data_IF_009884944596
#
_entry.id   IF_009884944596
#
_cell.length_a   1.000
_cell.length_b   1.000
_cell.length_c   1.000
_cell.angle_alpha   90.00
_cell.angle_beta   90.00
_cell.angle_gamma   90.00
#
_symmetry.space_group_name_H-M   'P 1'
#
loop_
_entity.id
_entity.type
_entity.pdbx_description
1 polymer ?
#
# COMPACT_ATOMS: atom_id res chain seq x y z
N UNK A 1 -12.10 47.01 -39.80
CA UNK A 1 -11.58 46.13 -38.75
C UNK A 1 -12.48 46.36 -37.62
N UNK A 2 -12.42 44.75 -37.03
CA UNK A 2 -13.60 44.68 -36.68
C UNK A 2 -13.53 44.38 -35.14
N UNK A 3 -14.26 45.13 -33.97
CA UNK A 3 -13.97 45.47 -32.75
C UNK A 3 -14.68 44.60 -31.99
N UNK A 4 -14.33 43.72 -31.84
CA UNK A 4 -14.78 42.61 -30.48
C UNK A 4 -14.75 42.75 -29.17
N UNK A 5 -16.06 43.05 -28.42
CA UNK A 5 -15.50 43.53 -26.66
C UNK A 5 -15.03 41.95 -26.19
N UNK A 6 -14.29 42.37 -24.80
CA UNK A 6 -13.91 41.94 -24.27
C UNK A 6 -14.66 40.71 -23.67
N UNK A 7 -14.71 39.55 -22.92
CA UNK A 7 -15.26 38.65 -22.09
C UNK A 7 -15.33 39.27 -20.72
N UNK A 8 -16.54 39.12 -20.55
CA UNK A 8 -17.10 39.59 -18.85
C UNK A 8 -16.45 38.42 -17.47
N UNK A 9 -15.20 39.52 -17.66
CA UNK A 9 -14.69 38.18 -16.11
C UNK A 9 -15.59 37.61 -14.69
N UNK A 10 -15.37 36.24 -14.90
CA UNK A 10 -15.93 35.43 -13.90
C UNK A 10 -15.16 35.28 -12.60
N UNK A 11 -15.16 36.11 -11.74
CA UNK A 11 -14.27 36.11 -10.68
C UNK A 11 -14.73 34.16 -10.25
N UNK A 12 -13.12 33.78 -9.82
CA UNK A 12 -13.60 32.29 -9.16
C UNK A 12 -14.25 32.46 -8.02
N UNK A 13 -15.11 31.40 -7.55
CA UNK A 13 -15.83 31.30 -6.85
C UNK A 13 -15.65 31.59 -5.45
N UNK A 14 -16.41 31.40 -4.33
CA UNK A 14 -15.93 31.11 -3.16
C UNK A 14 -15.06 30.32 -2.46
N UNK A 15 -14.20 30.43 -2.30
CA UNK A 15 -13.21 28.76 -1.77
C UNK A 15 -14.20 27.71 -1.34
N UNK A 16 -13.47 26.87 -1.46
CA UNK A 16 -14.37 25.05 -0.52
C UNK A 16 -13.95 25.43 0.56
N UNK A 17 -15.11 24.88 1.37
CA UNK A 17 -15.02 25.13 2.94
C UNK A 17 -14.06 24.48 3.68
N UNK A 18 -13.41 24.85 3.95
CA UNK A 18 -11.83 23.94 4.86
C UNK A 18 -12.38 22.48 5.44
N UNK A 19 -13.36 22.08 5.61
CA UNK A 19 -13.74 20.89 6.25
C UNK A 19 -13.58 19.40 5.57
N UNK A 20 -13.65 20.43 4.13
CA UNK A 20 -13.22 19.06 2.61
C UNK A 20 -11.49 18.48 2.87
N UNK A 21 -10.64 19.35 3.57
CA UNK A 21 -9.45 18.92 3.16
C UNK A 21 -8.98 17.68 4.31
N UNK A 22 -9.74 17.79 5.41
CA UNK A 22 -9.50 16.59 6.15
C UNK A 22 -9.30 15.04 6.00
N UNK A 23 -10.04 14.95 4.73
CA UNK A 23 -10.14 13.95 4.50
C UNK A 23 -8.89 13.03 3.62
N UNK A 24 -7.47 14.29 3.47
CA UNK A 24 -6.27 13.48 2.76
C UNK A 24 -5.29 13.95 4.03
N UNK A 25 -5.55 14.28 5.21
CA UNK A 25 -5.24 14.12 6.09
C UNK A 25 -4.92 12.28 6.82
N UNK A 26 -5.94 11.68 6.29
CA UNK A 26 -6.75 10.64 7.37
C UNK A 26 -5.35 9.44 7.19
N UNK A 27 -4.54 9.52 7.35
CA UNK A 27 -3.37 8.43 7.00
C UNK A 27 -4.23 6.99 7.07
N UNK A 28 -4.36 6.46 6.27
CA UNK A 28 -4.92 5.00 5.75
C UNK A 28 -3.79 3.86 6.05
N UNK A 29 -3.89 4.01 7.49
CA UNK A 29 -1.96 3.51 7.75
C UNK A 29 -2.20 2.22 7.58
N UNK A 30 -3.42 1.36 7.61
CA UNK A 30 -2.81 -0.32 7.43
C UNK A 30 -2.76 -0.98 6.40
N UNK A 31 -3.06 -0.47 5.56
CA UNK A 31 -3.30 -1.33 3.70
C UNK A 31 -1.80 -1.20 3.12
N UNK A 32 -0.98 -0.10 3.10
CA UNK A 32 0.14 -0.48 2.23
C UNK A 32 0.76 -1.37 2.97
N UNK A 33 0.70 -2.76 2.64
CA UNK A 33 1.96 -3.97 2.68
C UNK A 33 3.35 -3.39 2.34
N UNK A 34 4.39 -3.25 2.86
CA UNK A 34 6.10 -3.18 2.99
C UNK A 34 6.60 -4.48 2.28
N UNK A 35 7.28 -4.09 1.54
CA UNK A 35 8.69 -5.18 0.98
C UNK A 35 9.27 -5.28 2.12
N UNK A 36 10.11 -6.72 2.17
CA UNK A 36 10.95 -7.74 3.60
C UNK A 36 12.01 -7.60 2.94
N UNK A 37 12.47 -7.21 1.30
CA UNK A 37 13.69 -7.56 0.56
C UNK A 37 14.59 -8.79 0.54
N UNK A 38 14.11 -10.07 1.01
CA UNK A 38 15.09 -11.09 1.22
C UNK A 38 15.95 -11.23 0.41
N UNK A 39 17.02 -11.74 0.04
CA UNK A 39 17.86 -12.61 -0.60
C UNK A 39 17.62 -13.88 0.34
N UNK A 40 17.89 -14.71 -0.28
CA UNK A 40 17.91 -16.05 -0.32
C UNK A 40 18.33 -17.12 -1.10
N UNK A 41 18.87 -18.02 -0.82
CA UNK A 41 19.74 -19.03 -1.55
C UNK A 41 18.14 -19.90 -1.99
N UNK A 42 19.20 -19.84 -3.56
CA UNK A 42 18.66 -20.75 -4.68
C UNK A 42 17.58 -21.74 -4.00
N UNK A 43 18.54 -22.55 -3.21
CA UNK A 43 18.22 -24.05 -2.84
C UNK A 43 17.09 -24.16 -1.78
N UNK A 44 17.08 -23.15 -0.95
CA UNK A 44 15.95 -22.59 0.34
C UNK A 44 14.46 -21.95 -0.83
N UNK A 45 14.88 -21.25 -1.60
CA UNK A 45 13.84 -20.89 -2.18
C UNK A 45 12.69 -21.93 -2.85
N UNK A 46 13.76 -23.14 -3.32
CA UNK A 46 13.00 -24.21 -3.87
C UNK A 46 12.30 -24.85 -2.45
N UNK A 47 12.99 -25.76 -1.83
CA UNK A 47 12.64 -25.75 -0.56
C UNK A 47 11.28 -24.98 -0.11
N UNK A 48 11.15 -24.07 0.15
CA UNK A 48 10.09 -23.15 0.90
C UNK A 48 8.87 -23.05 0.00
N UNK A 49 9.25 -22.76 -1.38
CA UNK A 49 8.17 -23.14 -1.95
C UNK A 49 7.16 -24.56 -2.25
N UNK A 50 8.19 -25.79 -2.11
CA UNK A 50 7.80 -26.66 -2.19
C UNK A 50 7.14 -27.12 -1.10
N UNK A 51 7.73 -26.90 0.49
CA UNK A 51 6.64 -27.11 1.47
C UNK A 51 5.60 -26.11 1.51
N UNK A 52 5.57 -24.62 0.87
CA UNK A 52 4.03 -23.97 0.75
C UNK A 52 3.23 -25.20 -0.18
N UNK A 53 3.93 -25.78 -1.41
CA UNK A 53 2.98 -26.07 -2.14
C UNK A 53 1.98 -27.48 -1.79
N UNK A 54 3.13 -28.02 -1.23
CA UNK A 54 2.52 -29.31 -0.27
C UNK A 54 1.51 -29.13 0.97
N UNK A 55 1.89 -27.99 1.63
CA UNK A 55 0.62 -28.02 2.43
C UNK A 55 -0.53 -26.76 2.23
N UNK A 56 -0.65 -26.50 0.50
CA UNK A 56 -1.62 -25.63 0.19
C UNK A 56 -1.93 -24.19 0.88
N UNK A 57 -0.57 -23.73 0.86
CA UNK A 57 -0.47 -22.46 1.39
C UNK A 57 0.85 -21.77 0.51
N UNK A 58 0.11 -20.29 0.69
CA UNK A 58 1.14 -19.29 0.26
C UNK A 58 2.40 -19.30 0.94
N UNK A 59 3.64 -19.22 0.13
CA UNK A 59 5.03 -18.18 0.20
C UNK A 59 5.15 -17.12 1.85
N UNK A 60 3.69 -16.55 1.32
CA UNK A 60 3.74 -15.01 2.21
C UNK A 60 3.18 -15.99 3.69
N UNK A 61 2.16 -16.87 3.78
CA UNK A 61 1.45 -17.80 4.50
C UNK A 61 2.15 -18.40 5.87
N UNK A 62 3.17 -19.10 4.59
CA UNK A 62 4.46 -19.98 5.50
C UNK A 62 5.18 -19.21 6.34
N UNK A 63 5.66 -17.73 5.74
CA UNK A 63 6.77 -16.64 6.56
C UNK A 63 5.68 -16.15 7.40
N UNK A 64 4.58 -15.81 7.39
CA UNK A 64 4.07 -15.32 8.64
C UNK A 64 3.68 -16.28 9.96
N UNK A 65 3.03 -17.28 9.59
CA UNK A 65 3.12 -17.99 10.78
C UNK A 65 4.84 -18.97 10.99
N UNK A 66 5.46 -19.16 10.37
CA UNK A 66 6.92 -19.17 10.82
C UNK A 66 7.49 -18.09 11.80
N UNK A 67 7.29 -17.05 11.49
CA UNK A 67 7.42 -15.79 12.45
C UNK A 67 6.95 -15.93 13.59
N UNK A 68 5.66 -16.03 13.76
CA UNK A 68 4.84 -16.32 14.92
C UNK A 68 5.20 -17.46 15.61
N UNK A 69 4.86 -18.66 15.10
CA UNK A 69 5.97 -19.54 15.92
C UNK A 69 7.16 -19.24 16.67
N UNK A 70 7.59 -18.95 15.70
CA UNK A 70 9.07 -18.43 15.86
C UNK A 70 9.11 -17.18 17.30
N UNK A 71 8.54 -16.49 17.34
CA UNK A 71 8.01 -15.41 18.50
C UNK A 71 7.99 -16.03 19.59
N UNK A 72 6.42 -16.98 19.56
CA UNK A 72 5.70 -17.80 20.54
C UNK A 72 7.17 -18.80 21.51
N UNK A 73 8.11 -19.26 20.53
CA UNK A 73 9.24 -19.85 20.95
C UNK A 73 10.48 -18.60 21.89
N UNK A 74 10.47 -17.38 21.28
CA UNK A 74 11.87 -16.63 21.73
C UNK A 74 11.10 -15.34 22.06
N UNK A 75 9.71 -14.64 22.23
CA UNK A 75 9.53 -13.69 22.77
C UNK A 75 8.76 -12.66 22.22
#
# INVERSE_FOLDING_TARGET
MANVPPPARRGKGEPPPQAAVLDNLARAESVRLKPLNFKVPADFHREFKTFSAMNGMSMLAVLVESFRLYREHKG
#
